data_IF_630762497873
#
_entry.id   IF_630762497873
#
_cell.length_a   1.000
_cell.length_b   1.000
_cell.length_c   1.000
_cell.angle_alpha   90.00
_cell.angle_beta   90.00
_cell.angle_gamma   90.00
#
_symmetry.space_group_name_H-M   'P 1'
#
loop_
_entity.id
_entity.type
_entity.pdbx_description
1 polymer ?
#
# COMPACT_ATOMS: atom_id res chain seq x y z
N UNK A 1 1.27 -18.88 -1.58
CA UNK A 1 1.22 -17.89 -2.60
C UNK A 1 0.43 -16.60 -2.55
N UNK A 2 0.19 -16.04 -0.78
CA UNK A 2 -0.75 -15.02 0.06
C UNK A 2 -0.04 -14.00 0.77
N UNK A 3 1.14 -13.60 0.51
CA UNK A 3 1.59 -12.52 1.60
C UNK A 3 1.97 -11.59 0.43
N UNK A 4 2.10 -11.88 -0.46
CA UNK A 4 2.78 -10.68 -1.71
C UNK A 4 1.74 -9.30 -1.76
N UNK A 5 0.30 -9.55 -1.76
CA UNK A 5 -0.69 -8.25 -2.32
C UNK A 5 -0.32 -7.50 -1.16
N UNK A 6 -0.10 -7.48 0.09
CA UNK A 6 -0.23 -6.46 0.73
C UNK A 6 1.38 -5.62 1.00
N UNK A 7 2.21 -6.45 0.34
CA UNK A 7 3.19 -5.36 0.25
C UNK A 7 3.40 -4.56 -1.13
N UNK A 8 2.43 -5.18 -1.88
CA UNK A 8 2.50 -4.38 -3.05
C UNK A 8 1.56 -2.61 -2.76
N UNK A 9 0.46 -2.78 -1.82
CA UNK A 9 0.06 -1.56 -1.80
C UNK A 9 0.86 -0.95 -1.45
N UNK A 10 1.54 -0.85 0.38
CA UNK A 10 2.38 -0.74 0.83
C UNK A 10 3.94 0.21 0.41
N UNK A 11 3.94 -0.61 -1.00
CA UNK A 11 4.87 -0.45 -1.88
C UNK A 11 5.07 0.95 -2.83
N UNK A 12 3.41 0.79 -3.32
CA UNK A 12 2.96 2.21 -3.95
C UNK A 12 3.25 3.26 -3.37
N UNK A 13 2.58 3.22 -1.78
CA UNK A 13 2.13 3.73 -1.05
C UNK A 13 3.86 5.08 -0.55
N UNK A 14 4.56 4.06 -0.28
CA UNK A 14 6.17 4.43 -0.28
C UNK A 14 6.91 5.00 -1.60
N UNK A 15 6.59 4.70 -2.19
CA UNK A 15 7.13 4.87 -4.03
C UNK A 15 6.90 6.43 -4.33
N UNK A 16 5.62 6.72 -3.75
CA UNK A 16 4.68 8.11 -4.26
C UNK A 16 4.98 8.89 -3.27
N UNK A 17 4.88 8.70 -1.98
CA UNK A 17 5.56 9.66 -0.60
C UNK A 17 7.25 9.82 -1.00
N UNK A 18 8.14 8.94 -1.24
CA UNK A 18 9.63 9.15 -1.11
C UNK A 18 10.06 10.24 -2.69
N UNK A 19 8.96 9.06 -3.59
CA UNK A 19 9.72 9.49 -5.16
C UNK A 19 11.39 9.60 -5.46
N UNK A 20 11.47 8.39 -4.70
CA UNK A 20 12.61 7.87 -5.07
C UNK A 20 12.88 6.71 -4.36
N UNK A 21 13.16 5.46 -5.26
CA UNK A 21 12.97 3.96 -4.78
C UNK A 21 13.94 3.49 -3.80
N UNK A 22 15.49 3.87 -3.46
CA UNK A 22 16.10 3.16 -2.62
C UNK A 22 15.53 3.90 -1.18
N UNK A 23 14.64 4.87 -1.45
CA UNK A 23 13.87 5.99 -0.01
C UNK A 23 12.86 5.05 0.37
N UNK A 24 12.15 4.87 -0.81
CA UNK A 24 10.96 3.84 -0.16
C UNK A 24 11.37 2.61 -0.11
N UNK A 25 12.53 1.93 -0.51
CA UNK A 25 12.63 0.69 -0.28
C UNK A 25 13.39 0.72 1.67
N UNK A 26 14.11 1.81 2.31
CA UNK A 26 14.72 2.25 3.54
C UNK A 26 12.75 2.09 4.18
N UNK A 27 12.23 2.67 3.70
CA UNK A 27 10.84 3.12 4.37
C UNK A 27 10.42 1.81 4.77
N UNK A 28 10.59 1.04 4.02
CA UNK A 28 9.69 -0.38 4.27
C UNK A 28 10.93 -1.35 4.59
N UNK A 29 11.98 -1.02 4.86
CA UNK A 29 12.56 -2.15 5.85
C UNK A 29 13.33 -3.23 4.77
N UNK A 30 13.22 -2.69 3.32
CA UNK A 30 13.97 -3.41 2.50
C UNK A 30 14.82 -3.25 1.74
N UNK A 31 15.68 -4.09 0.71
CA UNK A 31 16.35 -3.98 -0.09
C UNK A 31 15.90 -3.07 -1.38
N UNK A 32 16.50 -2.06 -1.73
CA UNK A 32 16.68 -1.37 -2.96
C UNK A 32 15.76 -2.57 -4.68
N UNK A 33 16.85 -3.55 -4.69
CA UNK A 33 16.29 -4.94 -5.62
C UNK A 33 15.04 -5.06 -5.36
N UNK A 34 14.37 -6.01 -3.80
CA UNK A 34 13.06 -6.14 -3.71
C UNK A 34 12.38 -4.61 -3.94
N UNK A 35 12.35 -3.50 -3.90
CA UNK A 35 11.23 -2.47 -4.16
C UNK A 35 11.28 -2.50 -5.48
N UNK A 36 12.18 -2.40 -6.18
CA UNK A 36 12.43 -2.50 -7.92
C UNK A 36 11.37 -3.24 -8.52
N UNK A 37 11.95 -4.43 -8.10
CA UNK A 37 10.90 -5.80 -8.26
C UNK A 37 9.25 -5.29 -8.01
N UNK A 38 9.11 -4.70 -7.01
CA UNK A 38 8.00 -4.30 -6.73
C UNK A 38 7.08 -3.31 -7.59
N UNK A 39 7.64 -1.92 -7.96
CA UNK A 39 7.78 -1.08 -9.12
C UNK A 39 7.64 -1.85 -10.16
N UNK A 40 8.47 -2.95 -11.08
CA UNK A 40 7.99 -3.17 -12.20
C UNK A 40 6.77 -3.78 -12.10
N UNK A 41 6.69 -4.96 -10.88
CA UNK A 41 5.23 -5.81 -10.98
C UNK A 41 3.90 -4.43 -10.59
N UNK A 42 3.34 -3.71 -10.15
CA UNK A 42 2.78 -2.74 -9.98
C UNK A 42 2.64 -1.84 -11.28
N UNK A 43 3.85 -1.74 -12.32
CA UNK A 43 3.43 -1.11 -13.73
C UNK A 43 2.64 -2.08 -14.47
N UNK A 44 3.71 -3.71 -14.55
CA UNK A 44 2.84 -4.43 -15.13
C UNK A 44 0.78 -4.51 -14.76
N UNK A 45 1.11 -4.44 -13.63
CA UNK A 45 -0.21 -4.24 -13.34
C UNK A 45 -1.61 -3.28 -13.48
N UNK A 46 -1.33 -2.42 -13.20
CA UNK A 46 -1.70 -1.47 -13.89
C UNK A 46 -1.35 -0.71 -15.34
N UNK A 47 -0.53 -1.24 -16.07
CA UNK A 47 -0.84 -0.65 -17.22
C UNK A 47 0.50 0.51 -17.61
N UNK A 48 0.95 1.22 -16.76
CA UNK A 48 1.42 2.71 -16.52
C UNK A 48 2.70 2.63 -15.03
N UNK A 49 3.41 3.36 -15.85
CA UNK A 49 4.84 3.72 -15.43
C UNK A 49 4.57 3.98 -13.78
N UNK A 50 3.89 4.58 -13.72
CA UNK A 50 3.27 5.06 -11.99
C UNK A 50 4.08 6.43 -11.60
N UNK A 51 5.43 6.22 -11.82
CA UNK A 51 6.95 7.47 -11.34
C UNK A 51 7.63 7.50 -13.15
N UNK A 52 7.71 8.43 -13.55
CA UNK A 52 8.60 8.83 -14.12
C UNK A 52 9.64 10.02 -14.06
N UNK A 53 10.57 9.59 -14.71
CA UNK A 53 11.63 11.26 -14.82
C UNK A 53 11.23 12.63 -15.06
N UNK A 54 10.88 13.58 -14.13
CA UNK A 54 11.11 15.24 -14.18
C UNK A 54 11.92 15.53 -13.48
N UNK A 55 12.36 16.64 -14.16
CA UNK A 55 13.28 18.07 -13.68
C UNK A 55 13.99 17.78 -12.53
N UNK A 56 14.77 16.30 -12.39
CA UNK A 56 15.54 15.98 -11.53
C UNK A 56 15.21 14.82 -10.12
N UNK A 57 13.90 14.73 -10.27
CA UNK A 57 13.45 13.54 -9.57
C UNK A 57 12.52 12.48 -10.58
N UNK A 58 11.77 11.91 -9.85
CA UNK A 58 10.79 10.57 -9.78
C UNK A 58 9.66 11.93 -9.86
N UNK A 59 8.59 11.67 -10.85
CA UNK A 59 7.16 11.96 -10.39
C UNK A 59 5.91 11.00 -10.76
N UNK A 60 4.74 11.39 -9.95
CA UNK A 60 3.98 10.37 -10.11
C UNK A 60 3.06 10.91 -10.99
N UNK A 61 2.84 9.76 -12.27
CA UNK A 61 1.86 9.63 -13.25
C UNK A 61 0.13 10.51 -13.18
N UNK A 62 -0.79 10.68 -13.58
CA UNK A 62 -2.03 11.02 -13.38
C UNK A 62 -1.99 10.15 -12.86
N UNK A 63 -2.60 8.66 -13.31
CA UNK A 63 -3.17 7.53 -13.09
C UNK A 63 -2.19 7.37 -11.40
N UNK A 64 -1.52 7.60 -11.34
CA UNK A 64 -0.79 6.78 -9.61
C UNK A 64 -1.42 8.26 -8.98
N UNK A 65 -1.71 9.15 -9.32
CA UNK A 65 -2.31 10.40 -8.47
C UNK A 65 -3.51 10.18 -7.82
N UNK A 66 -3.97 9.24 -8.90
CA UNK A 66 -5.80 9.56 -8.91
C UNK A 66 -6.03 7.76 -7.92
N UNK A 67 -4.88 7.05 -8.03
CA UNK A 67 -4.78 5.87 -7.54
C UNK A 67 -4.84 6.21 -5.62
N UNK A 68 -3.48 6.90 -5.30
CA UNK A 68 -2.99 6.76 -4.33
C UNK A 68 -3.96 7.29 -3.03
N UNK A 69 -5.24 8.03 -3.25
CA UNK A 69 -5.76 7.82 -1.91
C UNK A 69 -6.65 6.71 -1.91
N UNK A 70 -7.10 6.20 -2.99
CA UNK A 70 -8.08 4.88 -2.77
C UNK A 70 -6.40 3.51 -2.09
N UNK A 71 -5.50 3.82 -2.50
CA UNK A 71 -4.63 2.53 -2.24
C UNK A 71 -4.21 2.80 -0.54
N UNK A 72 -4.49 4.19 -0.03
CA UNK A 72 -3.99 4.95 1.42
C UNK A 72 -5.30 4.06 2.19
N UNK A 73 -6.59 4.44 1.34
CA UNK A 73 -7.73 4.13 2.24
C UNK A 73 -7.72 2.22 2.63
N UNK A 74 -7.52 1.56 1.40
CA UNK A 74 -7.43 -0.19 1.42
C UNK A 74 -6.02 -0.02 2.25
N UNK A 75 -5.19 0.54 2.68
CA UNK A 75 -3.94 0.38 3.80
C UNK A 75 -4.73 0.52 4.96
N UNK A 76 -5.50 1.23 5.25
CA UNK A 76 -5.96 1.82 6.69
C UNK A 76 -7.31 0.67 7.10
N UNK A 77 -7.98 0.35 5.77
CA UNK A 77 -8.80 -1.03 5.90
C UNK A 77 -8.12 -2.11 6.55
N UNK A 78 -6.97 -2.65 6.02
CA UNK A 78 -6.29 -3.55 6.32
C UNK A 78 -5.47 -3.54 8.09
N UNK A 79 -5.12 -2.16 7.94
CA UNK A 79 -4.66 -2.05 9.43
C UNK A 79 -5.57 -2.11 10.79
N UNK A 80 -6.93 -1.99 10.75
CA UNK A 80 -8.02 -1.82 11.21
C UNK A 80 -8.19 -3.28 11.16
N UNK A 81 -8.36 -4.23 10.01
CA UNK A 81 -8.27 -5.66 10.74
C UNK A 81 -8.04 -6.73 11.02
N UNK A 82 -6.30 -5.64 11.68
CA UNK A 82 -5.33 -6.55 12.31
C UNK A 82 -5.25 -5.88 14.15
N UNK A 83 -5.82 -4.42 13.82
CA UNK A 83 -6.21 -3.62 15.27
C UNK A 83 -6.90 -4.58 16.24
N UNK A 84 -6.44 -4.96 17.49
CA UNK A 84 -7.14 -5.94 18.53
C UNK A 84 -9.12 -5.17 18.83
N UNK A 85 -9.65 -6.07 17.86
CA UNK A 85 -11.05 -5.51 17.85
C UNK A 85 -11.50 -5.82 19.53
N UNK A 86 -11.84 -4.74 20.17
CA UNK A 86 -12.26 -4.94 21.43
C UNK A 86 -13.63 -5.92 20.87
N UNK A 87 -14.08 -7.30 20.71
CA UNK A 87 -15.60 -7.54 20.82
C UNK A 87 -16.40 -7.66 21.71
N UNK A 88 -16.89 -6.56 21.66
CA UNK A 88 -17.57 -6.58 22.97
C UNK A 88 -18.82 -7.26 23.13
N UNK A 89 -19.56 -8.77 22.91
CA UNK A 89 -20.48 -9.14 22.61
C UNK A 89 -21.87 -8.81 23.47
N UNK A 90 -22.79 -9.10 22.59
CA UNK A 90 -23.85 -8.54 22.77
C UNK A 90 -24.11 -8.98 24.11
N UNK A 91 -25.11 -8.53 25.28
CA UNK A 91 -25.38 -9.04 26.58
C UNK A 91 -26.57 -10.38 26.17
N UNK A 92 -26.10 -11.41 26.65
CA UNK A 92 -26.69 -12.76 26.93
C UNK A 92 -28.50 -12.34 26.19
N UNK A 93 -29.33 -13.02 25.14
CA UNK A 93 -30.57 -12.75 24.64
C UNK A 93 -31.34 -13.62 26.65
N UNK A 94 -32.08 -12.44 27.22
CA UNK A 94 -32.33 -13.35 28.92
C UNK A 94 -33.66 -13.94 27.57
N UNK A 95 -34.07 -15.41 27.88
CA UNK A 95 -35.00 -16.29 27.28
C UNK A 95 -36.51 -15.30 27.70
N UNK A 96 -37.23 -15.06 27.20
CA UNK A 96 -38.46 -14.32 27.75
C UNK A 96 -39.47 -15.89 28.35
N UNK A 97 -39.68 -15.98 29.12
CA UNK A 97 -40.57 -16.55 29.96
C UNK A 97 -42.18 -16.97 28.99
#
# INVERSE_FOLDING_TARGET
>A
MRIWFAFLLRAFDALLRERHVTRAAERLEMSQSTMSTLLARLRELFGDELLMRAGGGLMPTELALLLWPRVQDAIAAMDRVIEPARFDPPPPATPSA
#
